data_IF_966096547962
#
_entry.id   IF_966096547962
#
_cell.length_a   1.000
_cell.length_b   1.000
_cell.length_c   1.000
_cell.angle_alpha   90.00
_cell.angle_beta   90.00
_cell.angle_gamma   90.00
#
_symmetry.space_group_name_H-M   'P 1'
#
loop_
_entity.id
_entity.type
_entity.pdbx_description
1 polymer ?
#
# COMPACT_ATOMS: atom_id res chain seq x y z
N UNK A 1 -3.84 -7.60 -1.42
CA UNK A 1 -4.12 -6.06 -1.98
C UNK A 1 -4.63 -6.86 -3.65
N UNK A 2 -5.27 -5.64 -4.51
CA UNK A 2 -5.67 -5.64 -5.62
C UNK A 2 -4.77 -6.03 -6.86
N UNK A 3 -4.52 -6.63 -7.71
CA UNK A 3 -3.17 -6.49 -8.57
C UNK A 3 -3.13 -5.60 -9.29
N UNK A 4 -2.59 -4.41 -8.58
CA UNK A 4 -2.14 -2.82 -8.98
C UNK A 4 -0.69 -2.93 -9.62
N UNK A 5 -0.60 -2.78 -10.72
CA UNK A 5 1.00 -2.61 -11.69
C UNK A 5 1.33 -1.36 -10.80
N UNK A 6 2.97 -0.78 -10.97
CA UNK A 6 3.92 -0.07 -9.80
C UNK A 6 3.36 1.31 -10.76
N UNK A 7 2.88 1.34 -11.61
CA UNK A 7 2.68 2.58 -12.07
C UNK A 7 1.18 2.58 -11.45
N UNK A 8 0.35 2.21 -11.66
CA UNK A 8 -1.37 2.61 -11.02
C UNK A 8 -0.57 2.65 -9.36
N UNK A 9 0.26 2.28 -8.74
CA UNK A 9 0.56 2.53 -7.52
C UNK A 9 1.41 3.90 -7.32
N UNK A 10 2.10 4.09 -7.81
CA UNK A 10 2.77 5.36 -8.19
C UNK A 10 1.50 6.20 -8.40
N UNK A 11 0.50 6.31 -9.70
CA UNK A 11 -0.73 7.42 -9.77
C UNK A 11 -1.80 7.59 -8.06
N UNK A 12 -1.95 6.62 -7.40
CA UNK A 12 -2.74 6.59 -6.53
C UNK A 12 -1.59 7.78 -5.51
N UNK A 13 -0.74 7.67 -5.26
CA UNK A 13 0.17 8.57 -4.65
C UNK A 13 0.58 9.42 -5.01
N UNK A 14 0.38 9.98 -6.39
CA UNK A 14 0.32 11.22 -6.90
C UNK A 14 -1.04 12.39 -6.99
N UNK A 15 -2.03 11.11 -6.64
CA UNK A 15 -3.01 12.17 -6.32
C UNK A 15 -3.18 11.91 -5.09
N UNK A 16 -2.68 11.06 -4.37
CA UNK A 16 -3.04 11.69 -2.76
C UNK A 16 -2.09 12.65 -2.53
N UNK A 17 -0.95 13.25 -3.56
CA UNK A 17 -0.06 14.66 -3.28
C UNK A 17 0.64 14.12 -2.21
N UNK A 18 1.59 15.41 -2.27
CA UNK A 18 3.08 15.81 -1.77
C UNK A 18 3.26 16.92 -0.25
N UNK A 19 4.03 16.84 0.33
CA UNK A 19 3.84 17.98 1.08
C UNK A 19 2.24 18.23 1.85
N UNK A 20 2.19 19.62 1.64
CA UNK A 20 0.66 19.90 2.55
C UNK A 20 -0.67 20.01 2.01
N UNK A 21 -0.22 19.34 0.56
CA UNK A 21 -1.54 19.38 -0.22
C UNK A 21 -2.11 17.70 -0.36
N UNK A 22 -2.58 17.39 0.84
CA UNK A 22 -3.19 15.93 0.66
C UNK A 22 -4.64 15.81 0.28
N UNK A 23 -5.12 15.10 -0.60
CA UNK A 23 -6.22 14.50 -0.45
C UNK A 23 -6.59 13.13 0.54
N UNK A 24 -7.58 13.24 1.22
CA UNK A 24 -8.18 12.28 1.46
C UNK A 24 -8.00 10.50 1.10
N UNK A 25 -8.38 9.86 1.90
CA UNK A 25 -8.33 8.71 1.00
C UNK A 25 -9.31 7.98 0.18
N UNK A 26 -10.83 8.39 0.80
CA UNK A 26 -11.95 8.32 -0.15
C UNK A 26 -12.03 9.36 -1.22
N UNK A 27 -11.63 10.29 -1.42
CA UNK A 27 -10.99 11.10 -2.73
C UNK A 27 -9.88 10.52 -3.65
N UNK A 28 -9.04 10.17 -3.11
CA UNK A 28 -8.02 9.26 -4.16
C UNK A 28 -9.25 8.23 -4.69
N UNK A 29 -9.78 7.62 -3.91
CA UNK A 29 -10.55 6.58 -4.22
C UNK A 29 -11.40 6.76 -5.30
N UNK A 30 -12.10 7.41 -5.03
CA UNK A 30 -13.13 8.20 -5.92
C UNK A 30 -12.26 8.29 -7.74
N UNK A 31 -11.80 9.74 -7.44
CA UNK A 31 -10.15 9.78 -8.82
C UNK A 31 -10.14 9.23 -9.51
N UNK A 32 -9.71 8.25 -8.59
CA UNK A 32 -8.21 6.42 -9.32
C UNK A 32 -9.65 5.55 -10.03
N UNK A 33 -11.04 5.26 -9.59
CA UNK A 33 -11.86 4.76 -9.85
C UNK A 33 -12.73 5.10 -11.33
N UNK A 34 -12.15 6.34 -11.02
CA UNK A 34 -12.75 7.25 -12.36
C UNK A 34 -12.05 7.13 -13.45
N UNK A 35 -10.69 7.50 -13.44
CA UNK A 35 -9.71 7.05 -14.24
C UNK A 35 -9.75 5.67 -14.83
N UNK A 36 -9.85 4.31 -13.57
CA UNK A 36 -9.70 3.18 -13.64
C UNK A 36 -10.53 2.52 -13.63
N UNK A 37 -12.02 2.80 -14.31
CA UNK A 37 -13.19 1.25 -14.07
C UNK A 37 -13.45 0.67 -13.99
N UNK A 38 -12.21 -0.46 -14.65
CA UNK A 38 -12.21 -1.91 -15.00
C UNK A 38 -11.26 -2.42 -13.76
N UNK A 39 -10.36 -1.31 -13.02
CA UNK A 39 -9.60 -2.39 -11.87
C UNK A 39 -9.80 -1.08 -10.94
N UNK A 40 -11.48 -1.43 -10.13
CA UNK A 40 -11.59 -0.71 -9.20
C UNK A 40 -10.94 -0.78 -7.70
N UNK A 41 -10.25 0.04 -7.11
CA UNK A 41 -9.58 0.21 -5.69
C UNK A 41 -10.79 0.77 -4.63
N UNK A 42 -10.75 0.11 -3.84
CA UNK A 42 -11.16 0.09 -2.23
C UNK A 42 -10.02 1.71 -1.94
N UNK A 43 -10.70 2.16 -0.71
CA UNK A 43 -10.26 3.25 0.52
C UNK A 43 -9.52 2.28 1.03
N UNK A 44 -9.41 1.36 1.62
CA UNK A 44 -8.48 0.34 1.96
C UNK A 44 -7.28 0.68 1.67
N UNK A 45 -7.54 -0.54 0.54
CA UNK A 45 -6.46 -0.20 -0.41
C UNK A 45 -5.23 0.79 -0.71
N UNK A 46 -5.93 1.69 -1.01
CA UNK A 46 -5.38 3.22 -1.14
C UNK A 46 -4.72 3.62 -0.13
N UNK A 47 -4.91 2.95 1.55
CA UNK A 47 -4.53 3.19 2.67
C UNK A 47 -3.07 2.71 2.89
N UNK A 48 -3.65 1.24 2.54
CA UNK A 48 -2.11 0.11 2.47
C UNK A 48 -1.22 0.61 1.92
N UNK A 49 -1.43 0.97 0.78
CA UNK A 49 -0.24 1.34 -0.21
C UNK A 49 0.15 3.08 0.53
N UNK A 50 -0.78 3.66 0.19
CA UNK A 50 0.17 4.65 1.19
C UNK A 50 0.78 4.87 2.47
N UNK A 51 0.45 3.45 2.99
CA UNK A 51 1.39 3.29 4.46
C UNK A 51 2.24 2.92 4.33
N UNK A 52 2.59 1.41 3.37
CA UNK A 52 3.50 1.36 3.01
C UNK A 52 4.39 2.02 2.60
N UNK A 53 4.00 3.33 1.86
CA UNK A 53 4.91 3.77 1.02
C UNK A 53 5.70 4.82 1.99
N UNK A 54 5.18 5.29 2.75
CA UNK A 54 5.84 6.19 3.95
C UNK A 54 6.58 5.32 4.72
N UNK A 55 6.36 3.83 5.07
CA UNK A 55 7.03 3.20 5.79
C UNK A 55 8.63 2.90 5.17
N UNK A 56 8.50 2.46 4.01
CA UNK A 56 9.21 1.62 3.44
C UNK A 56 10.08 2.51 2.11
N UNK A 57 9.34 3.82 2.05
CA UNK A 57 9.76 4.26 0.69
C UNK A 57 9.76 3.60 -0.73
N UNK A 58 9.21 2.86 -0.65
CA UNK A 58 8.80 2.08 -2.00
C UNK A 58 7.58 1.74 -2.60
N UNK A 59 7.01 1.62 -3.74
CA UNK A 59 5.82 1.26 -4.63
C UNK A 59 6.19 -0.18 -4.52
N UNK A 60 6.80 -0.69 -4.69
CA UNK A 60 7.17 -2.42 -5.39
C UNK A 60 6.14 -3.13 -4.51
N UNK A 61 6.04 -4.24 -4.60
CA UNK A 61 5.88 -5.60 -3.79
C UNK A 61 7.37 -6.07 -3.55
N UNK A 62 7.09 -5.97 -1.69
CA UNK A 62 8.02 -7.18 -0.99
C UNK A 62 7.93 -8.53 -2.09
N UNK A 63 9.24 -8.80 -1.70
CA UNK A 63 9.37 -10.26 -2.42
C UNK A 63 8.41 -10.94 -1.49
N UNK A 64 7.77 -11.32 -1.55
CA UNK A 64 7.14 -12.75 -0.49
C UNK A 64 8.25 -13.79 -0.28
N UNK A 65 8.90 -13.10 0.53
CA UNK A 65 9.20 -15.03 1.39
C UNK A 65 8.68 -15.80 1.48
N UNK A 66 8.49 -16.35 0.79
CA UNK A 66 7.81 -18.03 1.07
C UNK A 66 7.37 -18.42 2.47
N UNK A 67 6.64 -19.25 2.71
CA UNK A 67 6.55 -20.39 4.08
C UNK A 67 8.38 -20.12 4.84
N UNK A 68 9.04 -20.04 5.44
CA UNK A 68 10.05 -20.36 6.05
C UNK A 68 10.29 -21.68 6.53
N UNK A 69 11.06 -22.53 5.38
CA UNK A 69 11.25 -23.86 5.38
C UNK A 69 12.21 -24.12 6.92
N UNK A 70 11.44 -24.60 8.14
CA UNK A 70 12.57 -24.73 8.93
C UNK A 70 13.37 -23.73 9.51
N UNK A 71 13.17 -23.02 10.28
CA UNK A 71 14.14 -21.86 10.83
C UNK A 71 15.97 -22.84 11.66
N UNK A 72 16.59 -22.65 11.23
CA UNK A 72 17.72 -23.28 11.82
C UNK A 72 18.79 -21.72 11.80
N UNK A 73 18.20 -20.67 12.12
CA UNK A 73 19.09 -19.43 13.25
C UNK A 73 18.25 -18.90 13.64
N UNK A 74 18.37 -18.65 14.82
CA UNK A 74 18.10 -17.42 15.90
C UNK A 74 17.94 -16.01 15.45
N UNK A 75 18.64 -15.60 14.05
CA UNK A 75 19.08 -14.30 14.21
C UNK A 75 18.23 -13.35 13.19
N UNK A 76 17.12 -14.42 12.82
CA UNK A 76 16.06 -13.41 11.60
C UNK A 76 14.61 -13.74 11.98
N UNK A 77 14.31 -13.42 13.27
CA UNK A 77 13.12 -13.09 14.11
C UNK A 77 12.43 -11.80 12.98
N UNK A 78 12.11 -11.90 12.36
CA UNK A 78 11.64 -10.65 11.20
C UNK A 78 10.68 -10.02 11.76
N UNK A 79 10.89 -8.37 12.06
CA UNK A 79 9.74 -7.65 12.46
C UNK A 79 8.56 -7.38 11.18
N UNK A 80 7.55 -8.52 11.64
CA UNK A 80 6.53 -8.93 10.76
C UNK A 80 5.23 -7.61 11.70
N UNK A 81 6.01 -6.31 11.75
CA UNK A 81 4.41 -5.41 12.64
C UNK A 81 3.76 -5.48 11.63
N UNK A 82 2.73 -6.38 11.60
CA UNK A 82 1.19 -6.85 11.40
C UNK A 82 0.45 -5.74 12.77
N UNK A 83 0.45 -4.21 12.65
CA UNK A 83 0.53 -3.19 13.40
C UNK A 83 -0.41 -2.11 13.02
N UNK A 84 -2.07 -2.49 13.83
CA UNK A 84 -2.93 -1.23 13.64
C UNK A 84 -3.18 -0.79 12.18
N UNK A 85 -4.50 -1.33 12.71
CA UNK A 85 -5.84 -0.62 11.45
C UNK A 85 -6.25 1.23 11.80
N UNK A 86 -5.24 2.36 11.52
CA UNK A 86 -5.37 3.45 11.49
C UNK A 86 -5.84 4.11 10.04
N UNK A 87 -6.88 3.41 9.66
CA UNK A 87 -7.33 4.12 8.60
C UNK A 87 -9.04 4.26 8.99
N UNK A 88 -8.93 5.81 9.43
CA UNK A 88 -10.66 5.91 10.22
C UNK A 88 -11.31 6.07 8.89
N UNK A 89 -12.46 5.14 9.17
CA UNK A 89 -14.03 4.86 8.59
C UNK A 89 -14.65 5.99 8.41
#
# INVERSE_FOLDING_TARGET
MAHLSERQRIEILMIYGYGNRKRTQSEVCTVFNGIYPDTPVSQGTVCQIIKKFRETGNVKDVKRTGRPISATSEEKALNVCWGKRDCSR
#
